data_IF_640532836030
#
_entry.id   IF_640532836030
#
_cell.length_a   1.000
_cell.length_b   1.000
_cell.length_c   1.000
_cell.angle_alpha   90.00
_cell.angle_beta   90.00
_cell.angle_gamma   90.00
#
_symmetry.space_group_name_H-M   'P 1'
#
loop_
_entity.id
_entity.type
_entity.pdbx_description
1 polymer ?
#
# COMPACT_ATOMS: atom_id res chain seq x y z
N UNK A 1 -20.76 -6.04 -6.72
CA UNK A 1 -20.67 -4.81 -7.77
C UNK A 1 -19.23 -5.53 -8.50
N UNK A 2 -18.33 -4.71 -7.65
CA UNK A 2 -16.86 -5.19 -7.72
C UNK A 2 -16.54 -6.32 -8.15
N UNK A 3 -17.22 -7.40 -7.35
CA UNK A 3 -16.99 -8.47 -7.55
C UNK A 3 -17.60 -9.48 -9.06
N UNK A 4 -18.54 -8.61 -9.41
CA UNK A 4 -19.12 -9.02 -10.73
C UNK A 4 -18.24 -8.53 -11.98
N UNK A 5 -17.74 -7.52 -11.70
CA UNK A 5 -17.05 -6.56 -12.65
C UNK A 5 -15.70 -6.68 -12.60
N UNK A 6 -15.34 -8.49 -11.79
CA UNK A 6 -14.20 -8.58 -11.95
C UNK A 6 -12.88 -7.34 -11.62
N UNK A 7 -13.32 -6.62 -11.39
CA UNK A 7 -11.85 -5.31 -10.97
C UNK A 7 -11.52 -4.88 -9.12
N UNK A 8 -10.23 -5.16 -9.09
CA UNK A 8 -9.86 -4.99 -7.86
C UNK A 8 -10.56 -3.44 -7.11
N UNK A 9 -10.45 -3.76 -5.86
CA UNK A 9 -10.68 -2.21 -5.28
C UNK A 9 -9.66 -1.51 -4.43
N UNK A 10 -9.96 0.07 -4.17
CA UNK A 10 -9.21 0.61 -3.22
C UNK A 10 -9.93 0.77 -1.95
N UNK A 11 -9.14 0.37 -1.32
CA UNK A 11 -9.97 0.23 0.27
C UNK A 11 -9.60 1.16 1.32
N UNK A 12 -10.29 2.51 1.43
CA UNK A 12 -10.06 3.40 2.31
C UNK A 12 -10.48 3.02 4.09
N UNK A 13 -9.50 2.67 4.91
CA UNK A 13 -9.91 2.88 5.84
C UNK A 13 -9.05 3.68 7.65
N UNK A 14 -9.91 4.37 8.02
CA UNK A 14 -9.56 5.36 8.99
C UNK A 14 -10.11 5.05 10.43
N UNK A 15 -9.43 4.89 11.01
CA UNK A 15 -10.28 4.76 12.47
C UNK A 15 -11.14 3.40 12.36
N UNK A 16 -11.38 3.00 11.82
CA UNK A 16 -11.97 1.27 11.62
C UNK A 16 -11.03 0.18 11.21
N UNK A 17 -9.98 0.13 11.91
CA UNK A 17 -9.47 -1.12 11.43
C UNK A 17 -10.04 -2.51 11.76
N UNK A 18 -10.79 -2.73 13.31
CA UNK A 18 -11.67 -4.16 13.27
C UNK A 18 -12.86 -4.10 12.73
N UNK A 19 -13.19 -3.32 11.82
CA UNK A 19 -14.80 -3.17 10.94
C UNK A 19 -14.11 -3.74 9.78
N UNK A 20 -13.07 -2.89 9.05
CA UNK A 20 -12.44 -3.43 8.04
C UNK A 20 -11.88 -5.06 7.99
N UNK A 21 -11.11 -5.44 8.60
CA UNK A 21 -10.52 -6.88 8.89
C UNK A 21 -11.72 -7.23 8.66
N UNK A 22 -12.33 -7.52 9.17
CA UNK A 22 -13.30 -8.36 9.70
C UNK A 22 -14.44 -8.54 8.15
N UNK A 23 -15.04 -7.20 8.00
CA UNK A 23 -15.36 -7.64 6.52
C UNK A 23 -14.61 -7.81 5.73
N UNK A 24 -13.45 -7.92 5.61
CA UNK A 24 -12.50 -8.26 4.47
C UNK A 24 -12.54 -9.61 4.62
N UNK A 25 -12.41 -10.66 5.65
CA UNK A 25 -12.32 -11.96 6.19
C UNK A 25 -13.54 -12.68 5.78
N UNK A 26 -14.69 -11.60 5.94
CA UNK A 26 -15.80 -12.69 5.29
C UNK A 26 -15.68 -12.54 3.92
N UNK A 27 -15.44 -11.62 3.43
CA UNK A 27 -15.16 -11.51 1.84
C UNK A 27 -14.32 -12.39 1.37
N UNK A 28 -13.52 -12.92 1.37
CA UNK A 28 -12.17 -13.55 1.13
C UNK A 28 -12.64 -15.11 1.51
N UNK A 29 -13.56 -15.53 2.93
CA UNK A 29 -14.33 -16.65 2.76
C UNK A 29 -15.00 -17.23 2.01
N UNK A 30 -16.08 -16.31 1.26
CA UNK A 30 -16.84 -16.25 0.21
C UNK A 30 -15.95 -16.18 -1.28
N UNK A 31 -15.21 -15.48 -1.37
CA UNK A 31 -14.63 -15.30 -2.38
C UNK A 31 -12.89 -15.63 -2.78
N UNK A 32 -12.57 -17.19 -2.38
CA UNK A 32 -11.63 -17.53 -2.52
C UNK A 32 -10.32 -17.51 -3.85
N UNK A 33 -11.29 -17.35 -4.93
CA UNK A 33 -10.73 -17.40 -5.88
C UNK A 33 -10.09 -15.96 -6.70
N UNK A 34 -10.88 -15.15 -6.01
CA UNK A 34 -9.79 -13.66 -5.93
C UNK A 34 -8.63 -13.57 -6.08
N UNK A 35 -7.57 -13.56 -6.79
CA UNK A 35 -6.44 -13.84 -6.16
C UNK A 35 -5.50 -12.56 -5.87
N UNK A 36 -6.08 -11.11 -6.83
CA UNK A 36 -5.61 -10.05 -6.12
C UNK A 36 -6.93 -8.74 -6.31
N UNK A 37 -7.44 -9.01 -4.77
CA UNK A 37 -8.99 -8.57 -4.41
C UNK A 37 -9.00 -7.15 -4.63
N UNK A 38 -7.42 -6.50 -4.39
CA UNK A 38 -7.51 -4.83 -3.96
C UNK A 38 -6.20 -4.18 -3.60
N UNK A 39 -6.24 -3.17 -3.15
CA UNK A 39 -5.41 -2.30 -1.92
C UNK A 39 -5.65 -1.94 -0.96
N UNK A 40 -5.03 -1.75 0.18
CA UNK A 40 -5.31 -0.78 1.50
C UNK A 40 -5.04 0.19 1.21
N UNK A 41 -5.16 1.26 0.81
CA UNK A 41 -5.10 2.57 0.34
C UNK A 41 -4.40 3.54 1.85
N UNK A 42 -2.99 3.99 1.68
CA UNK A 42 -2.89 5.13 2.48
C UNK A 42 -2.63 4.37 3.89
N UNK A 43 -1.95 3.60 3.88
CA UNK A 43 -2.11 2.23 5.14
C UNK A 43 -0.98 2.95 6.41
N UNK A 44 -1.85 3.14 7.76
CA UNK A 44 -1.42 3.82 8.60
C UNK A 44 -1.35 2.78 10.11
N UNK A 45 -1.28 1.90 9.84
CA UNK A 45 -1.82 0.76 10.91
C UNK A 45 -0.31 -0.31 11.41
N UNK A 46 -0.64 -1.07 11.98
CA UNK A 46 0.94 -2.10 12.76
C UNK A 46 0.95 -2.79 11.99
N UNK A 47 2.15 -3.23 11.56
CA UNK A 47 2.82 -4.34 10.72
C UNK A 47 1.94 -5.54 10.94
N UNK A 48 1.53 -6.32 11.91
CA UNK A 48 0.64 -7.49 12.28
C UNK A 48 -0.91 -7.42 11.48
N UNK A 49 -1.25 -5.96 11.47
CA UNK A 49 -2.34 -6.00 10.31
C UNK A 49 -1.94 -6.01 9.03
N UNK A 50 -1.37 -5.62 8.30
CA UNK A 50 -0.40 -5.47 6.75
C UNK A 50 -0.51 -6.84 6.56
N UNK A 51 0.53 -7.79 7.77
CA UNK A 51 0.52 -9.20 7.37
C UNK A 51 -0.39 -10.03 7.42
N UNK A 52 -1.69 -9.85 7.75
CA UNK A 52 -3.17 -10.39 7.43
C UNK A 52 -3.68 -9.88 6.47
N UNK A 53 -3.83 -8.73 5.95
CA UNK A 53 -4.01 -8.31 4.81
C UNK A 53 -3.10 -8.77 3.70
N UNK A 54 -2.37 -8.51 3.55
CA UNK A 54 -0.89 -9.64 2.81
C UNK A 54 -1.64 -11.00 2.29
N UNK A 55 -2.30 -11.75 4.01
CA UNK A 55 -1.90 -13.35 3.73
C UNK A 55 -3.41 -13.56 3.07
N UNK A 56 -4.44 -12.13 3.17
CA UNK A 56 -5.79 -12.65 2.24
C UNK A 56 -5.59 -11.75 0.82
N UNK A 57 -4.89 -11.66 0.28
CA UNK A 57 -3.65 -11.32 -1.15
C UNK A 57 -4.13 -9.82 -1.59
N UNK A 58 -4.64 -8.64 -0.50
CA UNK A 58 -4.57 -7.65 -0.88
C UNK A 58 -3.34 -6.79 -0.85
N UNK A 59 -2.87 -5.85 -1.23
CA UNK A 59 -1.54 -5.07 -1.30
C UNK A 59 -1.71 -3.92 -0.38
N UNK A 60 -0.77 -3.46 0.00
CA UNK A 60 -0.85 -1.98 0.82
C UNK A 60 0.17 -0.78 0.36
N UNK A 61 -0.74 0.41 0.09
CA UNK A 61 -0.36 1.54 -0.28
C UNK A 61 0.05 2.14 0.71
N UNK A 62 1.67 2.49 0.15
CA UNK A 62 2.88 2.94 0.91
C UNK A 62 2.92 4.60 0.85
N UNK A 63 2.06 5.50 1.37
CA UNK A 63 2.43 7.12 0.67
C UNK A 63 3.14 7.58 1.18
N UNK A 64 3.57 8.88 1.02
CA UNK A 64 4.30 10.16 2.03
C UNK A 64 4.57 9.98 2.82
N UNK A 65 3.89 9.62 3.96
CA UNK A 65 3.76 9.22 4.88
C UNK A 65 4.99 8.67 5.79
N UNK A 66 5.21 7.60 4.79
CA UNK A 66 6.65 6.78 5.18
C UNK A 66 7.96 7.71 5.70
N UNK A 67 7.86 8.55 4.92
CA UNK A 67 9.13 9.89 5.36
C UNK A 67 9.09 10.43 6.30
N UNK A 68 8.21 10.70 7.54
CA UNK A 68 7.84 11.42 8.29
C UNK A 68 8.38 10.95 9.32
N UNK A 69 9.08 11.97 10.54
CA UNK A 69 9.88 11.25 11.43
C UNK A 69 9.00 10.15 12.23
N UNK A 70 7.88 10.67 12.23
CA UNK A 70 6.51 9.68 13.36
C UNK A 70 6.54 8.10 12.99
N UNK A 71 6.42 8.18 12.00
CA UNK A 71 5.84 7.33 10.57
C UNK A 71 6.67 5.54 11.56
N UNK A 72 6.87 5.69 12.76
CA UNK A 72 7.59 4.27 13.34
C UNK A 72 6.96 2.91 12.74
N UNK A 73 5.53 2.54 12.82
CA UNK A 73 5.08 1.74 12.60
C UNK A 73 4.65 1.43 10.97
N UNK A 74 4.69 2.43 10.30
CA UNK A 74 4.62 2.31 8.56
C UNK A 74 6.21 1.89 8.56
N UNK A 75 6.77 2.48 8.59
CA UNK A 75 8.55 2.24 8.45
C UNK A 75 8.83 0.55 9.03
N UNK A 76 8.00 -0.07 10.10
CA UNK A 76 8.31 -1.17 10.73
C UNK A 76 7.48 -2.30 9.32
N UNK A 77 6.10 -1.37 9.14
CA UNK A 77 5.32 -2.40 8.21
C UNK A 77 6.29 -2.64 6.62
N UNK A 78 6.52 -1.46 6.29
CA UNK A 78 7.38 -1.36 4.95
C UNK A 78 8.78 -2.58 4.94
N UNK A 79 9.33 -2.74 6.51
CA UNK A 79 10.60 -3.83 6.25
C UNK A 79 10.16 -5.36 6.35
N UNK A 80 8.99 -5.21 7.04
CA UNK A 80 8.45 -6.83 7.63
C UNK A 80 7.40 -7.59 5.86
N UNK A 81 6.81 -6.78 5.34
CA UNK A 81 5.90 -7.27 4.87
C UNK A 81 6.81 -7.37 2.99
N UNK A 82 6.05 -8.20 2.42
CA UNK A 82 6.99 -8.67 1.03
C UNK A 82 6.87 -7.73 0.14
N UNK A 83 8.05 -7.18 -0.85
CA UNK A 83 7.98 -6.01 -1.73
C UNK A 83 6.92 -6.15 -2.49
N UNK A 84 7.01 -7.53 -3.37
CA UNK A 84 5.65 -7.67 -4.05
C UNK A 84 3.91 -7.25 -3.71
N UNK A 85 4.06 -7.13 -2.59
CA UNK A 85 2.67 -6.70 -1.62
C UNK A 85 2.80 -5.33 -1.46
N UNK A 86 3.62 -4.70 -2.32
CA UNK A 86 3.58 -2.84 -2.03
C UNK A 86 3.04 -1.89 -3.02
N UNK A 87 2.97 -1.16 -3.07
CA UNK A 87 1.88 -0.42 -3.80
C UNK A 87 2.59 1.39 -3.60
N UNK A 88 2.88 1.77 -4.27
CA UNK A 88 3.51 3.11 -4.08
C UNK A 88 2.21 3.80 -4.52
N UNK A 89 2.24 5.32 -3.78
CA UNK A 89 1.13 6.21 -3.76
C UNK A 89 1.16 7.15 -3.53
N UNK A 90 0.38 8.99 -3.36
CA UNK A 90 0.40 9.96 -3.32
C UNK A 90 -0.30 10.50 -2.06
N UNK A 91 -1.79 10.34 -2.19
CA UNK A 91 -2.69 10.84 -1.69
C UNK A 91 -3.46 12.48 -2.29
N UNK A 92 -2.53 12.53 -3.51
CA UNK A 92 -2.34 14.01 -3.72
C UNK A 92 -3.57 14.43 -3.85
N UNK A 93 -3.94 15.86 -3.45
CA UNK A 93 -2.74 17.01 -3.30
C UNK A 93 -2.42 16.96 -1.73
N UNK A 94 -2.57 15.73 -0.75
CA UNK A 94 -2.01 15.77 0.42
C UNK A 94 -0.88 14.76 1.17
N UNK A 95 -0.66 15.23 1.85
CA UNK A 95 0.46 13.75 2.01
C UNK A 95 1.96 14.17 1.67
N UNK A 96 2.15 15.20 1.58
CA UNK A 96 3.56 15.57 0.28
C UNK A 96 4.35 14.87 1.08
N UNK A 97 5.36 14.23 0.70
CA UNK A 97 6.73 13.42 1.44
C UNK A 97 8.05 14.26 1.73
N UNK A 98 8.66 14.28 2.81
CA UNK A 98 9.74 14.59 2.88
C UNK A 98 10.77 15.07 2.05
N UNK A 99 11.56 15.94 1.97
CA UNK A 99 11.48 16.72 2.32
C UNK A 99 10.14 18.77 2.19
N UNK A 100 9.34 17.85 1.48
CA UNK A 100 8.38 18.74 0.63
C UNK A 100 7.20 18.72 1.32
N UNK A 101 7.22 17.96 2.63
CA UNK A 101 5.96 18.21 3.63
C UNK A 101 5.45 19.88 3.70
N UNK A 102 4.17 19.85 4.03
CA UNK A 102 3.30 20.80 3.79
C UNK A 102 3.30 21.66 2.74
N UNK A 103 3.84 20.96 1.22
CA UNK A 103 3.41 21.56 0.20
C UNK A 103 2.66 20.70 -0.28
N UNK A 104 1.54 21.57 -1.82
CA UNK A 104 1.09 20.45 -2.74
C UNK A 104 1.71 19.73 -3.15
N UNK A 105 0.96 18.14 -2.81
CA UNK A 105 1.34 16.85 -3.36
C UNK A 105 0.62 16.80 -4.94
N UNK A 106 2.15 15.74 -5.82
CA UNK A 106 1.93 15.24 -6.97
C UNK A 106 2.50 14.46 -6.53
N UNK A 107 2.13 13.58 -8.29
CA UNK A 107 2.77 12.56 -8.75
C UNK A 107 4.51 12.78 -8.78
N UNK A 108 4.90 13.60 -9.07
CA UNK A 108 6.37 14.07 -9.28
C UNK A 108 7.25 13.68 -7.46
N UNK A 109 6.42 13.51 -6.60
CA UNK A 109 6.82 13.13 -5.05
C UNK A 109 6.73 12.18 -4.95
N UNK A 110 6.53 10.94 -5.69
CA UNK A 110 6.47 9.39 -5.45
C UNK A 110 7.71 8.65 -5.36
N UNK A 111 9.07 9.77 -5.99
CA UNK A 111 10.27 9.39 -5.78
C UNK A 111 10.95 9.18 -4.50
N UNK A 112 10.70 10.34 -3.87
CA UNK A 112 10.57 10.62 -2.42
C UNK A 112 9.95 9.05 -1.36
N UNK A 113 9.22 8.55 -1.77
CA UNK A 113 8.68 7.60 -0.88
C UNK A 113 9.21 6.17 -1.37
N UNK A 114 9.62 5.94 -2.70
CA UNK A 114 10.68 5.10 -3.39
C UNK A 114 12.03 5.14 -2.98
N UNK A 115 12.63 6.06 -2.89
CA UNK A 115 14.01 6.41 -1.96
C UNK A 115 13.94 5.62 -0.59
N UNK A 116 12.75 6.28 0.21
CA UNK A 116 12.81 6.17 1.59
C UNK A 116 12.34 3.96 1.40
N UNK A 117 11.54 3.85 0.95
CA UNK A 117 11.33 2.50 0.99
C UNK A 117 12.68 1.74 0.85
N UNK A 118 13.51 2.17 0.02
CA UNK A 118 14.68 1.58 -0.90
C UNK A 118 15.52 1.51 0.60
N UNK A 119 15.76 2.71 1.55
CA UNK A 119 16.65 3.14 2.33
C UNK A 119 15.99 1.80 3.67
N UNK A 120 14.96 2.20 3.85
CA UNK A 120 14.44 0.95 4.71
C UNK A 120 14.76 -0.67 4.64
N UNK A 121 14.70 -0.88 3.34
CA UNK A 121 14.68 -2.40 3.06
C UNK A 121 16.39 -2.28 2.56
N UNK A 122 17.03 -1.87 2.61
CA UNK A 122 19.00 -1.79 2.17
C UNK A 122 18.77 -2.07 0.63
N UNK A 123 18.26 -2.10 -0.11
CA UNK A 123 17.99 -2.21 -1.69
C UNK A 123 18.05 -0.89 -3.21
N UNK A 124 18.42 -1.17 -3.80
CA UNK A 124 18.83 -0.23 -4.62
C UNK A 124 16.71 0.33 -4.98
N UNK A 125 16.94 1.94 -5.26
CA UNK A 125 15.68 2.36 -5.29
C UNK A 125 15.15 1.65 -7.07
N UNK A 126 15.92 1.86 -7.66
CA UNK A 126 15.36 0.98 -9.08
C UNK A 126 14.78 -0.37 -9.35
N UNK A 127 15.11 -1.21 -7.58
CA UNK A 127 14.76 -2.58 -7.74
C UNK A 127 13.12 -2.03 -6.79
N UNK A 128 13.32 -1.38 -5.83
CA UNK A 128 11.64 -0.84 -5.32
C UNK A 128 10.73 0.04 -6.96
N UNK A 129 11.12 0.45 -7.41
CA UNK A 129 10.63 1.25 -8.53
C UNK A 129 9.93 -0.10 -9.11
N UNK A 130 11.10 -1.15 -10.11
CA UNK A 130 10.49 -2.23 -10.75
C UNK A 130 9.48 -3.00 -10.30
N UNK A 131 9.99 -3.22 -8.99
CA UNK A 131 8.79 -4.18 -8.35
C UNK A 131 7.98 -3.57 -8.19
N UNK A 132 7.34 -2.55 -7.73
CA UNK A 132 6.25 -1.90 -7.41
C UNK A 132 5.24 -1.56 -8.74
N UNK A 133 6.10 -1.09 -9.69
CA UNK A 133 5.40 -1.35 -11.05
C UNK A 133 4.95 -2.28 -11.35
N UNK A 134 5.42 -3.93 -11.54
CA UNK A 134 5.05 -4.86 -11.36
C UNK A 134 4.08 -5.36 -10.96
N UNK A 135 3.84 -4.95 -9.42
CA UNK A 135 2.75 -5.25 -8.38
C UNK A 135 1.79 -4.51 -9.21
N UNK A 136 1.94 -3.38 -9.70
CA UNK A 136 0.28 -2.36 -10.16
C UNK A 136 -0.04 -2.75 -11.42
N UNK A 137 0.78 -3.36 -12.25
CA UNK A 137 0.97 -4.04 -13.47
C UNK A 137 -0.13 -5.16 -13.24
N UNK A 138 0.39 -6.16 -12.05
CA UNK A 138 -0.46 -7.31 -11.75
C UNK A 138 -2.21 -7.21 -10.98
N UNK A 139 -1.98 -5.73 -10.03
CA UNK A 139 -2.77 -5.84 -9.19
C UNK A 139 -4.18 -5.28 -10.27
N UNK A 140 -3.95 -3.98 -11.08
CA UNK A 140 -4.87 -3.52 -11.82
C UNK A 140 -5.29 -3.98 -13.38
N UNK A 141 -4.41 -5.69 -13.35
CA UNK A 141 -4.15 -6.18 -14.79
C UNK A 141 -4.26 -5.61 -16.14
N UNK A 142 -2.43 -4.30 -15.51
CA UNK A 142 -2.57 -3.58 -17.00
C UNK A 142 -1.60 -4.67 -18.25
N UNK A 143 -1.44 -4.87 -19.48
CA UNK A 143 -0.57 -5.06 -20.15
C UNK A 143 0.35 -4.79 -20.36
#
# INVERSE_FOLDING_TARGET
MAKEIEKPVIIHSRDAAEDTIQILRDFRKENPQIENPGVIHCYSYSPELAKEYVAMGFYIGIGGVVTFKNAKKLVETVAQIPLERILVETDSPYLCPEPNRGKRNDSSQIRYVIDRIADIRGIAPEEVEKQTEMNARKMYRLS
#
